data_IF_475360736456
#
_entry.id   IF_475360736456
#
_cell.length_a   1.000
_cell.length_b   1.000
_cell.length_c   1.000
_cell.angle_alpha   90.00
_cell.angle_beta   90.00
_cell.angle_gamma   90.00
#
_symmetry.space_group_name_H-M   'P 1'
#
loop_
_entity.id
_entity.type
_entity.pdbx_description
1 polymer ?
#
# COMPACT_ATOMS: atom_id res chain seq x y z
N UNK A 1 16.22 50.02 -5.99
CA UNK A 1 15.73 48.83 -6.22
C UNK A 1 15.97 47.64 -4.78
N UNK A 2 15.39 47.79 -4.03
CA UNK A 2 15.48 46.49 -3.02
C UNK A 2 14.46 45.72 -3.12
N UNK A 3 14.25 44.30 -3.50
CA UNK A 3 13.74 43.22 -3.74
C UNK A 3 13.92 42.63 -2.15
N UNK A 4 12.57 42.78 -1.29
CA UNK A 4 12.46 42.21 -0.59
C UNK A 4 12.47 40.49 -0.33
N UNK A 5 13.25 40.29 -0.41
CA UNK A 5 12.87 38.46 0.42
C UNK A 5 11.88 37.82 1.06
N UNK A 6 10.51 38.15 0.60
CA UNK A 6 9.53 37.71 1.75
C UNK A 6 9.52 36.03 2.23
N UNK A 7 10.39 35.95 3.45
CA UNK A 7 10.77 35.17 4.16
C UNK A 7 8.91 34.10 4.12
N UNK A 8 8.59 33.28 3.61
CA UNK A 8 7.35 32.77 3.47
C UNK A 8 7.57 32.04 5.70
N UNK A 9 6.82 32.61 6.11
CA UNK A 9 6.57 32.58 7.99
C UNK A 9 5.71 30.93 7.27
N UNK A 10 6.49 29.93 8.55
CA UNK A 10 5.58 28.95 7.88
C UNK A 10 4.97 28.99 9.48
N UNK A 11 3.63 29.13 9.29
CA UNK A 11 2.28 28.84 10.00
C UNK A 11 2.47 27.30 10.56
N UNK A 12 2.74 26.82 11.76
CA UNK A 12 2.14 25.90 12.16
C UNK A 12 1.07 25.16 12.06
N UNK A 13 0.55 23.99 13.12
CA UNK A 13 -0.64 23.40 12.75
C UNK A 13 -1.58 24.33 13.68
N UNK A 14 -1.31 24.89 14.56
CA UNK A 14 -1.92 25.80 15.78
C UNK A 14 -2.86 27.16 14.88
N UNK A 15 -2.18 27.40 13.47
CA UNK A 15 -2.83 28.58 12.91
C UNK A 15 -3.29 28.26 11.43
N UNK A 16 -3.17 27.06 10.88
CA UNK A 16 -3.97 26.92 9.62
C UNK A 16 -4.73 25.84 10.07
N UNK A 17 -4.69 24.79 10.87
CA UNK A 17 -5.21 23.84 11.08
C UNK A 17 -4.96 22.32 10.35
N UNK A 18 -5.70 21.48 10.81
CA UNK A 18 -4.51 20.01 10.19
C UNK A 18 -4.88 19.50 11.21
N UNK A 19 -4.12 18.10 10.61
CA UNK A 19 -3.92 17.02 10.95
C UNK A 19 -2.33 16.75 11.93
N UNK A 20 -2.39 15.46 13.17
CA UNK A 20 -0.72 15.41 13.62
C UNK A 20 -1.36 13.98 14.22
N UNK A 21 -0.67 13.20 13.49
CA UNK A 21 -0.22 11.39 13.28
C UNK A 21 1.09 11.52 14.45
N UNK A 22 1.04 10.51 15.29
CA UNK A 22 2.17 9.84 15.76
C UNK A 22 1.88 8.30 15.15
N UNK A 23 2.94 7.89 14.59
CA UNK A 23 2.94 6.29 14.55
C UNK A 23 4.36 5.96 14.73
N UNK A 24 3.72 4.27 15.15
CA UNK A 24 5.01 3.85 16.20
C UNK A 24 5.33 2.49 15.02
N UNK A 25 7.04 2.19 14.85
CA UNK A 25 6.88 1.55 13.94
C UNK A 25 6.97 -0.07 15.09
N UNK A 26 6.72 -1.09 14.37
CA UNK A 26 7.02 -2.65 15.06
C UNK A 26 8.25 -3.30 14.72
N UNK A 27 8.87 -2.72 15.37
CA UNK A 27 10.01 -3.61 15.37
C UNK A 27 10.69 -5.09 15.89
N UNK A 28 9.36 -5.30 16.22
CA UNK A 28 9.38 -7.04 16.60
C UNK A 28 9.76 -8.04 14.97
N UNK A 29 9.46 -7.51 14.04
CA UNK A 29 9.25 -7.99 12.63
C UNK A 29 10.71 -7.78 11.73
N UNK A 30 11.55 -6.97 12.59
CA UNK A 30 13.17 -6.91 12.41
C UNK A 30 13.92 -7.55 12.67
N UNK A 31 14.67 -7.92 11.73
CA UNK A 31 15.84 -8.78 11.95
C UNK A 31 16.77 -8.56 13.00
N UNK A 32 17.79 -9.16 13.98
CA UNK A 32 18.46 -8.87 15.12
C UNK A 32 19.61 -8.12 14.49
N UNK A 33 20.14 -8.51 13.22
CA UNK A 33 20.96 -7.42 12.51
C UNK A 33 20.88 -6.22 11.32
N UNK A 34 18.99 -6.13 11.40
CA UNK A 34 19.07 -4.45 11.17
C UNK A 34 18.97 -3.75 12.46
N UNK A 35 19.70 -2.64 11.83
CA UNK A 35 19.76 -1.42 12.11
C UNK A 35 18.06 -0.27 12.14
N UNK A 36 17.88 -0.48 13.25
CA UNK A 36 16.36 -0.20 13.59
C UNK A 36 16.19 1.64 13.25
N UNK A 37 17.78 2.24 13.50
CA UNK A 37 17.65 4.06 13.27
C UNK A 37 17.25 4.08 12.00
N UNK A 38 18.28 3.00 11.03
CA UNK A 38 17.98 3.31 9.32
C UNK A 38 17.19 2.89 9.06
N UNK A 39 15.91 2.01 9.65
CA UNK A 39 14.86 1.47 9.37
C UNK A 39 13.73 2.70 9.15
N UNK A 40 13.93 3.48 10.54
CA UNK A 40 13.02 4.49 11.03
C UNK A 40 13.15 5.66 9.89
N UNK A 41 14.34 5.91 9.72
CA UNK A 41 14.68 7.06 8.22
C UNK A 41 14.23 6.31 7.29
N UNK A 42 14.37 5.69 6.66
CA UNK A 42 13.68 4.38 5.48
C UNK A 42 12.11 5.07 5.59
N UNK A 43 11.75 4.94 6.81
CA UNK A 43 10.29 4.59 7.01
C UNK A 43 9.57 5.94 6.47
N UNK A 44 10.11 7.31 7.24
CA UNK A 44 10.16 8.89 7.60
C UNK A 44 10.16 8.76 5.62
N UNK A 45 11.38 8.30 4.67
CA UNK A 45 11.20 8.75 3.37
C UNK A 45 9.92 8.15 2.43
N UNK A 46 9.52 6.87 3.17
CA UNK A 46 8.53 6.30 2.25
C UNK A 46 7.14 7.20 3.07
N UNK A 47 6.96 6.97 4.01
CA UNK A 47 5.67 7.76 4.58
C UNK A 47 5.42 8.99 4.20
N UNK A 48 6.62 10.18 4.00
CA UNK A 48 6.87 11.44 3.16
C UNK A 48 5.99 11.23 1.73
N UNK A 49 6.60 10.16 0.94
CA UNK A 49 6.12 9.90 -0.16
C UNK A 49 4.65 9.72 -0.66
N UNK A 50 4.36 8.87 0.07
CA UNK A 50 3.08 8.29 0.56
C UNK A 50 2.00 9.55 1.25
N UNK A 51 2.68 10.84 1.83
CA UNK A 51 1.48 11.92 1.73
C UNK A 51 1.72 13.00 1.10
N UNK A 52 2.79 13.03 0.25
CA UNK A 52 2.53 13.80 -0.82
C UNK A 52 1.92 13.83 -1.82
N UNK A 53 1.39 12.54 -2.24
CA UNK A 53 0.49 12.60 -3.49
C UNK A 53 -0.84 13.24 -3.03
N UNK A 54 -1.29 13.49 -1.97
CA UNK A 54 -2.54 13.97 -1.42
C UNK A 54 -2.50 15.62 -1.89
N UNK A 55 -1.11 16.10 -2.16
CA UNK A 55 -1.08 17.78 -2.39
C UNK A 55 -1.01 18.48 -0.83
N UNK A 56 -1.03 17.84 0.32
CA UNK A 56 -0.91 18.64 1.32
C UNK A 56 0.06 19.26 1.40
N UNK A 57 0.00 21.05 1.53
CA UNK A 57 1.13 22.13 1.71
C UNK A 57 2.33 21.57 2.75
N UNK A 58 3.43 21.14 1.97
CA UNK A 58 4.47 20.74 2.93
C UNK A 58 4.23 19.81 4.71
N UNK A 59 4.00 18.19 4.14
CA UNK A 59 4.11 17.71 5.44
C UNK A 59 5.27 18.16 6.00
N UNK A 60 5.00 17.66 7.48
CA UNK A 60 6.08 17.30 8.50
C UNK A 60 6.22 16.72 9.28
N UNK A 61 7.27 16.00 8.67
CA UNK A 61 7.65 14.28 9.60
C UNK A 61 9.30 14.42 10.25
N UNK A 62 9.11 13.79 11.41
CA UNK A 62 9.95 13.82 12.06
C UNK A 62 10.16 12.56 13.18
N UNK A 63 11.32 12.58 13.34
CA UNK A 63 11.49 11.30 14.52
C UNK A 63 10.60 11.58 16.06
N UNK A 64 10.63 10.65 16.62
CA UNK A 64 9.57 11.26 17.88
C UNK A 64 10.51 9.97 18.78
N UNK A 65 11.33 10.22 19.67
CA UNK A 65 12.28 8.32 20.14
C UNK A 65 12.63 7.78 19.74
N UNK A 66 12.68 6.74 19.76
CA UNK A 66 13.36 5.31 19.17
C UNK A 66 12.88 4.62 17.77
N UNK A 67 11.41 4.87 18.33
CA UNK A 67 10.49 3.84 17.31
C UNK A 67 9.60 4.59 16.69
N UNK A 68 9.23 6.17 16.97
CA UNK A 68 8.30 6.84 16.85
C UNK A 68 8.39 7.89 15.60
N UNK A 69 7.29 8.45 14.83
CA UNK A 69 7.29 9.41 13.69
C UNK A 69 6.26 10.24 14.00
N UNK A 70 6.14 11.38 14.19
CA UNK A 70 5.36 12.34 14.18
C UNK A 70 5.06 13.11 12.85
N UNK A 71 3.91 13.20 12.15
CA UNK A 71 3.57 13.44 10.82
C UNK A 71 2.65 14.54 11.19
N UNK A 72 2.97 16.03 10.90
CA UNK A 72 2.01 16.98 10.61
C UNK A 72 1.52 16.96 9.44
N UNK A 73 0.29 17.37 8.74
CA UNK A 73 -0.17 17.93 7.91
C UNK A 73 -0.93 19.05 8.04
N UNK A 74 -0.39 20.27 8.20
CA UNK A 74 -1.19 21.23 8.26
C UNK A 74 -2.19 21.25 6.60
N UNK A 75 -3.31 21.88 6.93
CA UNK A 75 -4.18 22.02 6.02
C UNK A 75 -5.04 20.71 5.10
N UNK A 76 -4.96 19.64 5.78
CA UNK A 76 -5.54 17.92 5.38
C UNK A 76 -7.37 18.64 5.71
N UNK A 77 -7.55 18.17 4.31
CA UNK A 77 -9.53 18.28 4.24
C UNK A 77 -9.72 17.16 5.27
N UNK A 78 -10.86 16.66 5.56
CA UNK A 78 -11.61 16.24 6.42
C UNK A 78 -11.94 14.83 5.36
N UNK A 79 -12.33 15.43 3.96
CA UNK A 79 -12.50 13.82 3.03
C UNK A 79 -11.45 13.00 3.26
N UNK A 80 -10.09 13.79 3.23
CA UNK A 80 -8.77 13.10 3.15
C UNK A 80 -8.15 12.18 4.12
N UNK A 81 -8.93 13.15 5.56
CA UNK A 81 -8.22 11.96 6.40
C UNK A 81 -8.49 10.97 6.77
N UNK A 82 -8.98 10.00 6.14
CA UNK A 82 -9.40 8.70 6.48
C UNK A 82 -8.68 8.21 5.18
N UNK A 83 -8.74 8.18 4.26
CA UNK A 83 -7.47 7.99 3.28
C UNK A 83 -6.25 8.34 3.97
N UNK A 84 -5.46 9.18 4.37
CA UNK A 84 -4.55 9.29 4.90
C UNK A 84 -4.21 8.24 6.16
N UNK A 85 -5.20 8.34 6.58
CA UNK A 85 -5.24 7.30 7.96
C UNK A 85 -4.74 6.43 7.48
N UNK A 86 -5.73 5.53 6.94
CA UNK A 86 -4.89 3.84 5.63
C UNK A 86 -3.95 4.21 5.48
N UNK A 87 -3.54 4.75 4.08
CA UNK A 87 -2.45 5.02 3.36
C UNK A 87 -1.00 4.74 4.42
N UNK A 88 -1.17 6.38 5.85
CA UNK A 88 -0.20 5.49 6.70
C UNK A 88 0.01 4.06 7.37
N UNK A 89 -0.91 3.35 7.43
CA UNK A 89 -0.85 2.31 8.31
C UNK A 89 -0.82 0.78 7.50
N UNK A 90 -0.65 1.29 6.10
CA UNK A 90 -1.28 0.04 5.19
C UNK A 90 0.34 -0.38 4.90
N UNK A 91 0.49 -1.75 5.28
CA UNK A 91 1.82 -2.06 5.15
C UNK A 91 2.27 -2.28 3.51
N UNK A 92 0.93 -2.98 2.71
CA UNK A 92 1.25 -3.01 1.10
C UNK A 92 2.13 -4.17 0.96
N UNK A 93 1.70 -5.85 1.86
CA UNK A 93 2.74 -6.52 1.96
C UNK A 93 2.01 -7.32 0.89
N UNK A 94 2.57 -7.23 -0.47
CA UNK A 94 2.36 -7.66 -1.92
C UNK A 94 3.32 -9.24 -1.83
N UNK A 95 2.59 -10.13 -2.27
CA UNK A 95 3.11 -11.76 -2.04
C UNK A 95 2.52 -12.44 -3.26
N UNK A 96 3.31 -13.12 -4.04
CA UNK A 96 2.96 -14.04 -5.13
C UNK A 96 3.01 -15.34 -4.76
N UNK A 97 1.66 -15.92 -4.67
CA UNK A 97 1.88 -17.21 -3.55
C UNK A 97 1.20 -18.45 -4.92
N UNK A 98 1.82 -19.06 -4.94
CA UNK A 98 1.01 -20.60 -5.81
C UNK A 98 -0.38 -20.99 -5.63
N UNK A 99 -1.34 -21.52 -5.79
CA UNK A 99 -2.67 -21.76 -5.94
C UNK A 99 -2.03 -23.35 -6.22
N UNK A 100 -2.46 -23.85 -5.07
CA UNK A 100 -2.62 -25.74 -5.28
C UNK A 100 -3.37 -26.15 -6.49
N UNK A 101 -2.75 -26.54 -7.62
CA UNK A 101 -3.45 -27.44 -8.49
C UNK A 101 -4.67 -28.32 -8.65
N UNK A 102 -4.95 -29.37 -7.03
CA UNK A 102 -6.58 -29.65 -7.24
C UNK A 102 -6.83 -28.63 -5.98
N UNK A 103 -6.70 -26.88 -5.95
CA UNK A 103 -7.38 -26.38 -5.17
C UNK A 103 -8.92 -26.54 -4.96
N UNK A 104 -9.54 -26.86 -5.54
CA UNK A 104 -11.31 -27.00 -5.54
C UNK A 104 -11.36 -28.62 -5.19
N UNK A 105 -11.19 -29.46 -5.70
CA UNK A 105 -10.95 -30.75 -4.61
C UNK A 105 -10.81 -31.24 -3.75
N UNK A 106 -9.63 -30.22 -3.17
CA UNK A 106 -9.30 -30.45 -1.75
C UNK A 106 -10.09 -29.56 -0.94
N UNK A 107 -10.34 -28.27 -1.12
CA UNK A 107 -11.77 -27.22 -0.50
C UNK A 107 -12.79 -28.79 -0.17
N UNK A 108 -13.46 -28.57 -0.98
CA UNK A 108 -14.33 -29.48 -0.88
C UNK A 108 -14.74 -30.97 -0.51
N UNK A 109 -13.55 -31.86 -0.46
CA UNK A 109 -13.35 -32.68 0.20
C UNK A 109 -12.88 -31.87 2.25
N UNK A 110 -12.76 -31.13 2.34
CA UNK A 110 -12.16 -30.73 3.65
C UNK A 110 -10.90 -31.16 3.89
N UNK A 111 -10.14 -31.52 3.49
CA UNK A 111 -8.93 -32.07 4.17
C UNK A 111 -7.82 -30.70 4.09
N UNK A 112 -7.22 -30.87 5.02
CA UNK A 112 -6.17 -29.19 5.42
C UNK A 112 -4.76 -29.80 4.70
N UNK A 113 -4.38 -28.99 4.07
CA UNK A 113 -3.53 -29.39 3.34
C UNK A 113 -1.86 -28.44 4.02
N UNK A 114 -0.86 -29.60 4.84
CA UNK A 114 -0.18 -28.80 5.37
C UNK A 114 0.86 -27.39 3.67
N UNK A 115 1.06 -26.23 4.58
CA UNK A 115 1.66 -25.31 4.14
C UNK A 115 0.78 -24.32 2.68
N UNK A 116 -0.32 -24.73 2.92
CA UNK A 116 -1.36 -24.03 2.18
C UNK A 116 -2.79 -23.63 3.36
N UNK A 117 -3.46 -22.47 2.96
CA UNK A 117 -4.53 -21.82 3.50
C UNK A 117 -5.38 -21.30 2.54
N UNK A 118 -6.85 -21.64 2.89
CA UNK A 118 -7.61 -21.15 2.25
C UNK A 118 -7.72 -19.63 2.19
N UNK A 119 -7.42 -18.69 0.71
CA UNK A 119 -8.38 -17.38 0.51
C UNK A 119 -9.33 -17.21 -0.31
N UNK A 120 -10.40 -16.44 -0.67
CA UNK A 120 -11.20 -15.49 -0.80
C UNK A 120 -10.72 -14.71 -2.13
N UNK A 121 -11.20 -15.32 -3.54
CA UNK A 121 -11.07 -13.94 -4.61
C UNK A 121 -12.12 -13.80 -4.62
N UNK A 122 -12.79 -13.01 -4.25
CA UNK A 122 -13.91 -11.76 -4.71
C UNK A 122 -13.96 -11.21 -6.29
N UNK A 123 -14.24 -11.90 -7.22
CA UNK A 123 -14.81 -11.49 -8.48
C UNK A 123 -16.05 -10.76 -8.65
N UNK A 124 -16.10 -9.49 -9.44
CA UNK A 124 -17.15 -8.62 -9.86
C UNK A 124 -18.17 -9.18 -10.90
N UNK A 125 -19.39 -9.49 -10.35
CA UNK A 125 -20.25 -9.94 -11.99
C UNK A 125 -19.74 -8.69 -12.69
N UNK A 126 -19.80 -9.45 -14.18
CA UNK A 126 -20.18 -8.63 -15.40
C UNK A 126 -21.54 -8.36 -15.47
N UNK A 127 -22.57 -8.71 -14.69
CA UNK A 127 -23.84 -8.47 -15.24
C UNK A 127 -24.32 -7.63 -14.30
N UNK A 128 -24.94 -6.04 -14.69
CA UNK A 128 -25.12 -5.01 -13.82
C UNK A 128 -26.32 -6.05 -12.34
N UNK A 129 -26.29 -5.51 -11.32
CA UNK A 129 -27.56 -6.24 -10.50
C UNK A 129 -27.04 -8.06 -9.81
N UNK A 130 -25.99 -8.50 -10.36
CA UNK A 130 -26.03 -10.03 -9.99
C UNK A 130 -24.91 -9.71 -8.78
N UNK A 131 -25.03 -10.72 -8.13
CA UNK A 131 -23.97 -10.69 -7.02
C UNK A 131 -22.80 -11.39 -7.46
N UNK A 132 -21.74 -10.67 -7.13
CA UNK A 132 -20.10 -10.83 -6.85
C UNK A 132 -20.54 -12.40 -6.67
N UNK A 133 -19.10 -13.10 -7.27
CA UNK A 133 -18.76 -14.16 -7.14
C UNK A 133 -17.55 -14.35 -6.33
N UNK A 134 -17.76 -15.55 -5.06
CA UNK A 134 -16.83 -15.27 -4.23
C UNK A 134 -16.12 -16.90 -4.54
N UNK A 135 -15.00 -16.77 -4.83
CA UNK A 135 -14.34 -17.67 -5.27
C UNK A 135 -13.24 -18.42 -4.35
N UNK A 136 -13.30 -19.40 -3.71
CA UNK A 136 -11.74 -20.05 -2.98
C UNK A 136 -10.82 -20.75 -3.38
N UNK A 137 -9.68 -20.39 -3.36
CA UNK A 137 -8.47 -21.07 -3.61
C UNK A 137 -7.57 -21.83 -2.08
N UNK A 138 -7.43 -22.50 -2.80
CA UNK A 138 -6.16 -23.18 -1.45
C UNK A 138 -4.49 -22.67 -1.87
N UNK A 139 -4.42 -21.57 -1.20
CA UNK A 139 -2.49 -20.59 -1.68
C UNK A 139 -1.82 -21.33 -0.44
N UNK A 140 -0.31 -21.26 -1.00
CA UNK A 140 0.43 -21.60 -0.21
C UNK A 140 0.52 -20.59 1.02
N UNK A 141 1.16 -20.47 1.89
CA UNK A 141 1.17 -19.61 3.30
C UNK A 141 2.43 -18.83 2.85
N UNK A 142 3.30 -19.41 2.43
CA UNK A 142 4.75 -18.45 1.50
C UNK A 142 4.88 -17.93 0.38
N UNK A 143 5.35 -16.79 0.24
CA UNK A 143 5.42 -16.35 -0.91
C UNK A 143 6.62 -17.12 -1.97
N UNK A 144 6.29 -17.36 -3.12
CA UNK A 144 7.16 -17.77 -4.37
C UNK A 144 8.29 -17.59 -4.47
N UNK A 145 9.59 -18.25 -4.00
CA UNK A 145 11.30 -17.74 -3.96
C UNK A 145 11.09 -16.41 -3.17
N UNK A 146 10.78 -16.00 -2.19
CA UNK A 146 10.60 -14.89 -1.92
C UNK A 146 10.07 -13.52 -1.95
N UNK A 147 9.45 -13.69 -3.47
CA UNK A 147 9.21 -12.52 -4.40
C UNK A 147 7.59 -11.86 -3.96
N UNK A 148 7.67 -10.95 -3.11
CA UNK A 148 7.29 -9.70 -2.34
C UNK A 148 7.35 -8.63 -3.06
N UNK A 149 6.54 -7.20 -2.46
CA UNK A 149 6.35 -6.10 -2.70
C UNK A 149 7.61 -5.37 -2.66
N UNK A 150 8.79 -5.58 -2.12
CA UNK A 150 9.57 -4.95 -2.28
C UNK A 150 10.75 -5.10 -3.16
N UNK A 151 9.99 -5.81 -4.24
CA UNK A 151 10.17 -6.02 -5.28
C UNK A 151 10.03 -5.15 -6.29
N UNK A 152 8.86 -4.47 -5.98
CA UNK A 152 8.48 -3.70 -6.88
C UNK A 152 9.14 -1.97 -7.18
N UNK A 153 9.52 -2.30 -8.47
CA UNK A 153 10.17 -0.51 -8.75
C UNK A 153 9.08 0.37 -9.12
N UNK A 154 7.92 0.09 -9.75
CA UNK A 154 6.90 1.17 -9.80
C UNK A 154 5.38 0.30 -9.82
N UNK A 155 4.52 1.63 -9.56
CA UNK A 155 3.27 0.80 -9.75
C UNK A 155 2.74 1.92 -10.54
N UNK A 156 1.47 1.98 -11.59
CA UNK A 156 0.37 2.92 -11.83
C UNK A 156 -0.80 2.30 -12.43
N UNK A 157 -1.96 3.41 -11.97
CA UNK A 157 -3.28 3.12 -12.83
C UNK A 157 -3.46 3.30 -13.67
N UNK A 158 -4.26 2.43 -14.39
CA UNK A 158 -4.85 2.36 -16.00
C UNK A 158 -6.06 1.89 -16.27
N UNK A 159 -6.57 3.11 -17.04
CA UNK A 159 -8.33 2.44 -17.07
C UNK A 159 -8.28 0.80 -18.31
N UNK A 160 -8.59 0.06 -18.01
CA UNK A 160 -9.17 -1.17 -18.85
C UNK A 160 -9.73 -0.38 -20.27
N UNK A 161 -9.14 -1.31 -21.05
CA UNK A 161 -9.61 -1.09 -22.65
C UNK A 161 -10.78 -1.20 -22.69
N UNK A 162 -11.33 -2.19 -22.09
CA UNK A 162 -12.71 -3.44 -22.58
C UNK A 162 -13.85 -2.78 -21.50
N UNK A 163 -13.65 -2.60 -20.31
CA UNK A 163 -14.38 -2.18 -19.11
C UNK A 163 -14.32 -1.07 -19.09
N UNK A 164 -13.19 -0.21 -18.98
CA UNK A 164 -13.07 0.97 -18.72
C UNK A 164 -12.81 1.15 -17.05
N UNK A 165 -12.79 -0.06 -16.52
CA UNK A 165 -12.16 -0.24 -14.30
C UNK A 165 -10.91 0.08 -14.83
N UNK A 166 -10.83 0.78 -13.21
CA UNK A 166 -9.40 1.14 -13.28
C UNK A 166 -8.42 -0.21 -12.28
N UNK A 167 -7.52 -0.62 -13.43
CA UNK A 167 -6.49 -1.72 -13.37
C UNK A 167 -5.12 -1.13 -12.73
N UNK A 168 -4.22 -2.03 -11.47
CA UNK A 168 -3.07 -1.58 -11.16
C UNK A 168 -1.81 -2.14 -12.15
N UNK A 169 -1.08 -1.09 -13.06
CA UNK A 169 0.05 -2.20 -13.61
C UNK A 169 1.16 -1.75 -12.50
N UNK A 170 2.26 -2.61 -12.43
CA UNK A 170 3.27 -2.96 -11.64
C UNK A 170 4.77 -3.03 -12.49
N UNK A 171 6.03 -2.58 -12.29
CA UNK A 171 6.73 -3.31 -12.63
C UNK A 171 8.28 -3.70 -11.61
N UNK A 172 8.60 -5.01 -11.83
CA UNK A 172 9.36 -5.67 -10.95
C UNK A 172 11.07 -4.48 -10.78
N UNK A 173 11.73 -4.60 -10.18
CA UNK A 173 13.35 -4.38 -10.00
C UNK A 173 13.84 -5.61 -11.21
N UNK A 174 14.87 -5.20 -11.48
CA UNK A 174 15.61 -6.25 -12.49
C UNK A 174 16.14 -7.42 -11.40
N UNK A 175 16.18 -7.38 -10.43
CA UNK A 175 16.24 -8.51 -9.35
C UNK A 175 14.86 -9.75 -9.40
N UNK A 176 13.83 -8.65 -9.33
CA UNK A 176 12.43 -9.51 -9.26
C UNK A 176 12.43 -9.43 -10.42
N UNK A 177 12.25 -9.52 -11.34
CA UNK A 177 12.09 -9.53 -13.15
C UNK A 177 12.59 -11.03 -13.29
N UNK A 178 13.83 -11.24 -12.88
CA UNK A 178 14.30 -12.49 -12.90
C UNK A 178 13.67 -13.93 -12.10
N UNK A 179 13.33 -13.41 -10.80
CA UNK A 179 12.37 -14.34 -9.90
C UNK A 179 11.42 -14.42 -10.57
N UNK A 180 10.97 -13.38 -11.16
CA UNK A 180 9.44 -13.97 -11.43
C UNK A 180 9.43 -14.48 -12.73
N UNK A 181 10.46 -14.27 -13.89
CA UNK A 181 10.97 -15.08 -15.04
C UNK A 181 10.83 -16.85 -14.72
N UNK A 182 11.72 -16.80 -13.72
CA UNK A 182 11.82 -18.00 -13.05
C UNK A 182 10.90 -19.10 -12.49
N UNK A 183 9.76 -18.18 -11.84
CA UNK A 183 8.43 -18.79 -11.13
C UNK A 183 7.44 -19.02 -12.35
N UNK A 184 7.19 -17.98 -13.01
CA UNK A 184 6.54 -18.22 -14.25
C UNK A 184 6.70 -19.51 -15.26
N UNK A 185 8.34 -19.43 -15.66
CA UNK A 185 8.11 -19.89 -16.29
C UNK A 185 7.99 -21.71 -15.72
N UNK A 186 8.47 -21.79 -14.60
CA UNK A 186 8.46 -23.23 -14.26
C UNK A 186 6.81 -23.96 -13.60
N UNK A 187 6.12 -22.40 -14.30
CA UNK A 187 4.71 -22.83 -13.70
C UNK A 187 3.68 -22.13 -14.17
N UNK A 188 4.00 -22.64 -15.63
CA UNK A 188 3.50 -22.20 -17.29
C UNK A 188 2.00 -22.90 -16.32
N UNK A 189 0.60 -22.47 -16.67
CA UNK A 189 -0.61 -23.20 -16.64
C UNK A 189 -1.19 -23.25 -15.38
N UNK A 190 -0.80 -22.94 -14.38
CA UNK A 190 -1.02 -22.88 -13.57
C UNK A 190 -1.54 -21.56 -12.93
N UNK A 191 -2.40 -21.52 -11.87
CA UNK A 191 -3.03 -19.94 -10.80
C UNK A 191 -1.95 -19.84 -9.91
N UNK A 192 -1.53 -18.26 -10.07
CA UNK A 192 -0.49 -17.81 -9.09
C UNK A 192 -1.80 -16.52 -8.70
N UNK A 193 -1.91 -16.77 -7.22
CA UNK A 193 -2.26 -15.61 -5.92
C UNK A 193 -1.73 -14.23 -5.85
N UNK A 194 -2.18 -13.05 -6.13
CA UNK A 194 -1.50 -11.94 -5.78
C UNK A 194 -1.91 -11.78 -4.20
N UNK A 195 -1.71 -11.81 -3.45
CA UNK A 195 -1.92 -11.45 -2.11
C UNK A 195 -1.33 -10.39 -1.48
N UNK A 196 -2.36 -9.46 -0.89
CA UNK A 196 -2.17 -8.10 -0.85
C UNK A 196 -2.47 -8.10 0.83
N UNK A 197 -1.70 -7.71 1.84
CA UNK A 197 -1.82 -7.93 2.82
C UNK A 197 -2.41 -8.68 3.71
N UNK A 198 -2.50 -9.58 3.11
CA UNK A 198 -3.05 -11.28 3.33
C UNK A 198 -4.48 -11.76 3.13
N UNK A 199 -5.25 -10.71 1.99
CA UNK A 199 -6.27 -10.99 1.32
C UNK A 199 -6.30 -11.32 -0.41
N UNK A 200 -6.73 -12.16 -0.74
CA UNK A 200 -6.50 -12.97 -1.92
C UNK A 200 -6.88 -11.68 -3.15
N UNK A 201 -6.30 -11.16 -3.75
CA UNK A 201 -7.03 -9.81 -4.73
C UNK A 201 -7.25 -10.32 -6.20
N UNK A 202 -6.58 -11.34 -6.53
CA UNK A 202 -6.29 -11.71 -8.12
C UNK A 202 -5.83 -13.38 -7.79
N UNK A 203 -6.45 -14.60 -8.90
CA UNK A 203 -5.46 -15.71 -9.08
C UNK A 203 -5.13 -15.65 -10.47
N UNK A 204 -4.80 -15.30 -11.06
CA UNK A 204 -4.32 -15.13 -12.70
C UNK A 204 -4.12 -16.09 -13.26
N UNK A 205 -4.11 -17.19 -14.53
CA UNK A 205 -3.77 -18.20 -15.03
C UNK A 205 -1.88 -17.95 -15.42
N UNK A 206 -0.92 -17.89 -15.04
CA UNK A 206 0.05 -18.16 -16.22
C UNK A 206 0.39 -18.73 -17.51
N UNK A 207 0.04 -17.73 -18.39
CA UNK A 207 0.17 -18.04 -19.91
C UNK A 207 1.22 -18.70 -20.21
N UNK A 208 2.01 -17.92 -19.89
CA UNK A 208 3.72 -18.22 -20.17
C UNK A 208 5.06 -17.75 -19.54
N UNK A 209 6.06 -17.70 -19.73
CA UNK A 209 7.12 -16.95 -19.12
C UNK A 209 6.96 -15.44 -19.16
N UNK A 210 7.21 -14.52 -17.71
CA UNK A 210 7.14 -13.06 -17.90
C UNK A 210 8.10 -12.62 -17.41
N UNK A 211 8.74 -12.60 -18.77
CA UNK A 211 10.42 -11.83 -18.48
C UNK A 211 10.80 -10.64 -18.42
N UNK A 212 9.88 -9.55 -18.88
CA UNK A 212 9.91 -8.05 -18.59
C UNK A 212 9.80 -7.78 -17.15
N UNK A 213 9.09 -8.74 -16.18
CA UNK A 213 8.72 -8.23 -14.84
C UNK A 213 7.30 -7.42 -14.57
N UNK A 214 6.74 -7.13 -15.57
CA UNK A 214 5.80 -6.73 -15.62
C UNK A 214 4.07 -7.56 -15.40
N UNK A 215 3.09 -6.86 -14.75
CA UNK A 215 2.17 -7.77 -14.46
C UNK A 215 0.98 -6.61 -13.85
N UNK A 216 0.10 -7.14 -13.43
CA UNK A 216 -1.28 -6.77 -13.42
C UNK A 216 -2.56 -6.98 -11.91
N UNK A 217 -2.65 -5.93 -11.32
CA UNK A 217 -3.77 -6.36 -10.48
C UNK A 217 -5.03 -5.92 -10.78
N UNK A 218 -6.03 -6.92 -10.72
CA UNK A 218 -7.19 -6.45 -11.13
C UNK A 218 -7.97 -6.59 -9.91
N UNK A 219 -9.08 -6.21 -10.38
CA UNK A 219 -9.95 -6.27 -8.60
C UNK A 219 -11.05 -4.98 -8.93
N UNK A 220 -12.32 -4.81 -7.49
CA UNK A 220 -13.01 -3.99 -7.33
C UNK A 220 -12.96 -2.98 -6.80
N UNK A 221 -11.77 -2.01 -7.48
CA UNK A 221 -11.29 -0.38 -6.90
C UNK A 221 -12.13 0.45 -8.10
N UNK A 222 -12.88 1.71 -6.90
CA UNK A 222 -12.67 2.91 -8.11
C UNK A 222 -11.38 3.29 -8.19
N UNK A 223 -11.82 4.20 -8.77
CA UNK A 223 -10.16 5.12 -9.26
C UNK A 223 -9.07 5.63 -7.82
N UNK A 224 -9.97 6.35 -7.07
CA UNK A 224 -9.64 6.16 -5.59
C UNK A 224 -8.73 5.55 -5.18
N UNK A 225 -9.63 4.02 -4.63
CA UNK A 225 -8.51 3.13 -4.16
C UNK A 225 -7.37 2.68 -4.99
N UNK A 226 -7.57 2.43 -6.46
CA UNK A 226 -6.96 2.15 -7.12
C UNK A 226 -5.40 2.98 -7.04
N UNK A 227 -5.18 3.97 -7.34
CA UNK A 227 -4.19 5.49 -6.75
C UNK A 227 -3.88 5.40 -5.52
N UNK A 228 -4.57 4.77 -4.46
CA UNK A 228 -4.14 4.78 -2.80
C UNK A 228 -3.06 3.44 -3.17
N UNK A 229 -3.82 2.16 -3.36
CA UNK A 229 -3.09 1.22 -3.53
C UNK A 229 -2.01 1.12 -4.41
N UNK A 230 -1.73 1.66 -5.55
CA UNK A 230 -0.90 1.88 -6.26
C UNK A 230 0.84 2.62 -5.80
N UNK A 231 -0.24 3.57 -4.75
CA UNK A 231 1.09 4.47 -4.08
C UNK A 231 1.62 3.09 -2.79
N UNK A 232 0.76 2.80 -2.14
CA UNK A 232 1.40 1.83 -1.26
C UNK A 232 2.40 1.08 -1.59
N UNK A 233 2.33 0.36 -3.03
CA UNK A 233 2.84 -1.07 -3.71
C UNK A 233 4.21 -0.56 -3.91
N UNK A 234 4.04 0.90 -4.63
CA UNK A 234 5.15 1.56 -5.03
C UNK A 234 6.33 2.09 -3.84
N UNK A 235 5.73 2.15 -2.96
CA UNK A 235 6.16 2.95 -1.76
C UNK A 235 5.97 1.67 -0.41
N UNK A 236 6.57 0.44 -0.19
CA UNK A 236 6.20 -0.47 0.94
C UNK A 236 7.06 -0.15 2.52
N UNK A 237 6.43 -0.72 3.24
CA UNK A 237 7.25 0.05 4.61
C UNK A 237 8.34 -1.38 4.72
N UNK A 238 9.27 -1.66 4.97
CA UNK A 238 10.00 -2.52 5.68
C UNK A 238 9.44 -3.30 7.28
N UNK A 239 8.97 -2.08 7.74
CA UNK A 239 7.97 -2.49 8.73
C UNK A 239 6.95 -1.47 9.01
N UNK A 240 5.70 -2.63 9.74
CA UNK A 240 4.29 -2.32 9.94
C UNK A 240 4.30 -1.23 11.09
N UNK A 241 3.89 0.20 10.41
CA UNK A 241 3.30 0.72 11.53
C UNK A 241 2.00 1.20 12.17
N UNK A 242 1.93 1.68 13.39
CA UNK A 242 0.43 1.81 13.87
C UNK A 242 0.41 3.53 14.33
N UNK A 243 -1.20 3.82 14.62
CA UNK A 243 -1.02 5.11 15.07
C UNK A 243 -1.34 5.01 16.23
N UNK A 244 -0.35 6.02 16.93
CA UNK A 244 -0.62 5.62 18.49
C UNK A 244 -1.07 6.72 19.05
N UNK A 245 -1.34 8.15 18.42
CA UNK A 245 -1.98 9.21 18.72
C UNK A 245 -1.97 9.92 17.31
N UNK A 246 -2.99 11.01 17.89
CA UNK A 246 -3.64 11.02 16.79
C UNK A 246 -4.06 12.83 17.27
N UNK A 247 -3.88 13.95 16.73
CA UNK A 247 -4.80 15.25 16.55
C UNK A 247 -5.07 16.19 15.70
N UNK A 248 -6.00 16.31 16.07
CA UNK A 248 -7.00 17.25 14.80
C UNK A 248 -7.29 18.63 15.72
N UNK A 249 -6.85 19.58 14.71
CA UNK A 249 -6.86 20.85 15.20
C UNK A 249 -7.56 21.51 13.88
N UNK A 250 -8.73 22.45 14.26
CA UNK A 250 -9.75 22.66 13.20
C UNK A 250 -9.57 24.41 13.34
N UNK A 251 -9.87 24.43 11.64
CA UNK A 251 -9.24 25.80 11.40
C UNK A 251 -9.94 26.78 12.19
N UNK A 252 -10.70 26.81 13.20
CA UNK A 252 -11.33 27.68 14.03
C UNK A 252 -10.25 28.46 14.71
N UNK A 253 -9.01 27.87 15.66
CA UNK A 253 -8.04 28.26 16.71
C UNK A 253 -7.23 29.63 16.32
N UNK A 254 -7.32 29.04 14.69
CA UNK A 254 -6.30 30.36 13.96
C UNK A 254 -6.84 31.36 13.65
N UNK A 255 -7.91 31.14 13.16
CA UNK A 255 -9.26 32.50 12.96
C UNK A 255 -8.92 33.25 14.77
N UNK A 256 -9.41 33.15 15.67
CA UNK A 256 -9.41 33.51 16.81
C UNK A 256 -8.19 34.33 17.30
N UNK A 257 -7.18 33.78 16.66
CA UNK A 257 -5.83 34.10 16.93
C UNK A 257 -5.26 35.63 16.48
N UNK A 258 -5.57 35.25 14.64
CA UNK A 258 -5.12 36.23 13.84
C UNK A 258 -6.71 37.73 14.42
N UNK A 259 -7.60 37.39 14.86
CA UNK A 259 -8.43 37.95 15.26
C UNK A 259 -8.29 39.19 16.43
N UNK A 260 -7.28 38.24 17.23
CA UNK A 260 -6.88 39.05 18.48
C UNK A 260 -5.71 39.70 18.76
N UNK A 261 -5.02 38.93 17.63
CA UNK A 261 -3.79 40.08 17.64
C UNK A 261 -3.47 41.29 16.66
N UNK A 262 -4.45 42.07 16.06
CA UNK A 262 -4.59 43.34 15.34
C UNK A 262 -5.09 44.50 16.69
#
# INVERSE_FOLDING_TARGET
>A
LQQRAAGQIRLGLDLQGGVSFTVAMETNVLSADQDHQVVLEQSIEVLRKRVDQFGVAEPILQTRGENQIQIDMPGLSELDYQSVREILTRPAYLEFRMVHERSQELIDRGFPVPGYQILTERRKSETPGEPDSLIQHLVRIKPEQGLTGAHISSAGVYPDPLTGKPEIDFVLTSEGAVLFADVTRQNVGRLMGIVLDGELKSAPRINGPIEQGRGQITGDYDMREAFELANVLENPLEAPVRIVEENSTGPTLGRDSIAKGV
#
